data_IF_157528571945
#
_entry.id   IF_157528571945
#
_cell.length_a   1.000
_cell.length_b   1.000
_cell.length_c   1.000
_cell.angle_alpha   90.00
_cell.angle_beta   90.00
_cell.angle_gamma   90.00
#
_symmetry.space_group_name_H-M   'P 1'
#
loop_
_entity.id
_entity.type
_entity.pdbx_description
1 polymer ?
#
# COMPACT_ATOMS: atom_id res chain seq x y z
N UNK A 1 -7.83 28.31 -2.43
CA UNK A 1 -6.72 28.01 -2.84
C UNK A 1 -6.63 26.98 -3.70
N UNK A 2 -6.02 26.59 -4.80
CA UNK A 2 -5.94 25.24 -5.40
C UNK A 2 -4.62 24.23 -4.71
N UNK A 3 -5.19 22.98 -3.94
CA UNK A 3 -4.18 22.00 -3.34
C UNK A 3 -3.46 21.69 -4.41
N UNK A 4 -2.15 21.07 -3.83
CA UNK A 4 -1.26 20.72 -5.01
C UNK A 4 -1.19 19.09 -4.07
N UNK A 5 -0.69 17.78 -4.91
CA UNK A 5 -0.93 16.89 -3.77
C UNK A 5 0.87 16.88 -3.29
N UNK A 6 1.59 17.66 -3.46
CA UNK A 6 2.87 18.10 -3.10
C UNK A 6 2.59 19.02 -1.27
N UNK A 7 1.07 19.55 -1.57
CA UNK A 7 1.12 20.33 -0.22
C UNK A 7 0.69 19.37 0.35
N UNK A 8 -0.24 18.44 0.47
CA UNK A 8 -1.54 17.46 0.91
C UNK A 8 -0.68 16.48 1.41
N UNK A 9 0.54 15.61 0.70
CA UNK A 9 1.56 14.78 1.33
C UNK A 9 1.64 14.70 2.87
N UNK A 10 2.60 15.75 3.45
CA UNK A 10 3.00 16.01 4.83
C UNK A 10 1.90 16.04 5.72
N UNK A 11 0.90 16.82 5.55
CA UNK A 11 -0.29 17.02 6.53
C UNK A 11 -1.00 15.89 6.74
N UNK A 12 -1.05 15.02 5.77
CA UNK A 12 -1.74 13.47 5.37
C UNK A 12 -1.25 12.59 5.73
N UNK A 13 0.11 12.77 6.30
CA UNK A 13 1.01 11.63 7.20
C UNK A 13 0.65 11.78 8.81
N UNK A 14 0.39 13.03 9.39
CA UNK A 14 0.56 13.19 10.67
C UNK A 14 -0.85 12.93 11.10
N UNK A 15 -1.39 13.19 9.93
CA UNK A 15 -3.26 13.06 10.26
C UNK A 15 -3.44 11.21 10.23
N UNK A 16 -2.78 11.12 9.64
CA UNK A 16 -2.72 8.90 9.48
C UNK A 16 -2.21 8.85 10.37
N UNK A 17 -1.07 9.09 10.85
CA UNK A 17 -0.19 8.59 12.40
C UNK A 17 -0.91 8.81 13.17
N UNK A 18 -1.83 10.01 13.78
CA UNK A 18 -2.79 10.18 14.58
C UNK A 18 -4.19 9.42 14.96
N UNK A 19 -4.40 9.23 13.47
CA UNK A 19 -5.86 8.23 13.83
C UNK A 19 -5.59 7.05 13.66
N UNK A 20 -4.72 6.32 13.29
CA UNK A 20 -3.62 5.12 13.19
C UNK A 20 -2.97 4.39 14.33
N UNK A 21 -2.31 5.48 15.06
CA UNK A 21 -1.53 5.15 15.68
C UNK A 21 -0.01 4.96 14.92
N UNK A 22 0.61 3.82 15.31
CA UNK A 22 2.20 3.89 14.58
C UNK A 22 1.99 2.94 13.42
N UNK A 23 2.29 3.57 12.05
CA UNK A 23 2.05 3.25 10.83
C UNK A 23 3.13 3.21 10.27
N UNK A 24 3.90 2.92 8.93
CA UNK A 24 5.07 3.06 8.01
C UNK A 24 4.34 3.62 6.59
N UNK A 25 4.71 4.73 6.38
CA UNK A 25 4.07 5.11 4.99
C UNK A 25 5.04 4.77 3.48
N UNK A 26 4.87 4.09 2.53
CA UNK A 26 5.49 4.07 1.42
C UNK A 26 5.13 5.09 0.55
N UNK A 27 5.72 5.80 -0.35
CA UNK A 27 5.29 6.35 -1.28
C UNK A 27 5.85 6.04 -2.54
N UNK A 28 5.01 6.13 -3.89
CA UNK A 28 5.43 5.90 -4.93
C UNK A 28 5.12 4.72 -5.48
N UNK A 29 4.53 3.65 -4.93
CA UNK A 29 4.73 2.46 -4.93
C UNK A 29 4.00 1.41 -6.26
N UNK A 30 5.04 0.98 -6.75
CA UNK A 30 4.43 0.47 -8.00
C UNK A 30 3.23 -0.71 -8.14
N UNK A 31 2.28 -0.56 -8.47
CA UNK A 31 0.96 -1.51 -8.22
C UNK A 31 0.86 -2.38 -9.40
N UNK A 32 1.28 -2.99 -10.08
CA UNK A 32 0.68 -3.70 -11.49
C UNK A 32 1.82 -2.45 -12.67
N UNK A 33 0.45 -2.40 -13.70
CA UNK A 33 0.57 -0.94 -13.75
C UNK A 33 0.06 0.01 -13.64
N UNK A 34 -0.33 0.14 -12.42
CA UNK A 34 -0.81 1.68 -11.73
C UNK A 34 0.51 1.72 -10.91
N UNK A 35 0.84 3.07 -10.20
CA UNK A 35 1.46 3.65 -9.18
C UNK A 35 0.49 3.84 -8.04
N UNK A 36 0.67 3.51 -7.08
CA UNK A 36 0.02 4.06 -5.54
C UNK A 36 1.11 4.92 -5.00
N UNK A 37 -0.06 6.29 -4.87
CA UNK A 37 0.51 7.52 -4.63
C UNK A 37 1.42 7.37 -3.02
N UNK A 38 0.68 6.47 -2.32
CA UNK A 38 0.90 6.27 -0.84
C UNK A 38 0.30 5.04 -0.53
N UNK A 39 0.89 4.17 0.35
CA UNK A 39 0.79 2.73 1.15
C UNK A 39 0.76 3.53 2.53
N UNK A 40 0.05 2.64 2.94
CA UNK A 40 -0.32 2.90 4.42
C UNK A 40 -0.18 1.01 4.82
N UNK A 41 0.63 1.25 5.77
CA UNK A 41 1.38 -0.45 6.31
C UNK A 41 0.83 0.14 7.44
N UNK A 42 -0.09 -0.89 8.10
CA UNK A 42 -0.77 -1.30 9.24
C UNK A 42 -0.30 -2.46 9.66
N UNK A 43 -0.13 -2.92 10.62
CA UNK A 43 0.40 -4.30 11.79
C UNK A 43 0.02 -5.63 10.96
N UNK A 44 -1.34 -5.49 10.36
CA UNK A 44 -2.23 -6.87 9.67
C UNK A 44 -2.56 -6.56 8.13
N UNK A 45 -2.99 -5.25 7.84
CA UNK A 45 -2.97 -4.67 6.53
C UNK A 45 -2.27 -3.73 6.28
N UNK A 46 -2.86 -3.96 4.58
CA UNK A 46 -2.13 -2.63 3.60
C UNK A 46 -2.70 -1.55 3.46
N UNK A 47 -3.35 -0.21 3.14
CA UNK A 47 -3.84 0.79 2.57
C UNK A 47 -3.65 1.30 1.63
N UNK A 48 -3.67 1.02 0.74
CA UNK A 48 -3.77 1.72 -0.44
C UNK A 48 -4.17 3.14 -0.21
N UNK A 49 -3.46 4.68 -0.32
CA UNK A 49 -3.72 5.37 -0.57
C UNK A 49 -3.73 6.61 -2.18
N UNK A 50 -4.66 6.68 -2.17
CA UNK A 50 -4.38 7.55 -3.84
C UNK A 50 -5.42 9.07 -3.04
N UNK A 51 -4.47 10.19 -4.10
CA UNK A 51 -4.38 11.58 -3.53
C UNK A 51 -5.10 11.94 -4.95
N UNK A 52 -5.93 13.01 -5.50
CA UNK A 52 -6.22 13.50 -6.20
C UNK A 52 -6.19 14.85 -5.48
N UNK A 53 -5.76 15.65 -6.41
CA UNK A 53 -5.66 17.21 -6.09
C UNK A 53 -6.90 17.92 -7.36
N UNK A 54 -7.47 19.27 -6.53
CA UNK A 54 -8.33 19.38 -7.63
C UNK A 54 -8.06 20.13 -9.26
N UNK A 55 -6.94 19.81 -9.51
CA UNK A 55 -6.60 19.36 -10.97
C UNK A 55 -6.98 18.29 -11.40
N UNK A 56 -7.05 17.57 -10.64
CA UNK A 56 -7.00 15.58 -11.48
C UNK A 56 -8.28 15.17 -12.26
N UNK A 57 -8.30 14.74 -12.99
CA UNK A 57 -9.66 14.05 -13.91
C UNK A 57 -9.87 12.77 -13.41
N UNK A 58 -10.97 12.35 -12.96
CA UNK A 58 -11.27 10.47 -12.48
C UNK A 58 -11.37 9.84 -13.36
N UNK A 59 -10.90 10.09 -14.69
CA UNK A 59 -10.84 8.73 -15.92
C UNK A 59 -9.61 8.08 -15.51
N UNK A 60 -8.44 8.63 -15.07
CA UNK A 60 -7.20 7.86 -14.73
C UNK A 60 -7.82 7.21 -13.47
N UNK A 61 -8.35 7.83 -12.35
CA UNK A 61 -8.96 6.94 -11.30
C UNK A 61 -9.39 5.47 -11.81
N UNK A 62 -10.66 5.60 -12.42
CA UNK A 62 -11.26 4.39 -12.73
C UNK A 62 -10.39 3.13 -12.98
N UNK A 63 -9.00 3.31 -13.34
CA UNK A 63 -7.80 2.27 -14.08
C UNK A 63 -7.04 2.14 -12.66
N UNK A 64 -6.83 3.35 -12.07
CA UNK A 64 -6.16 2.96 -10.34
C UNK A 64 -6.82 2.23 -9.58
N UNK A 65 -8.38 2.66 -9.42
CA UNK A 65 -9.45 1.54 -8.88
C UNK A 65 -8.93 0.18 -8.59
N UNK A 66 -8.74 -0.39 -9.90
CA UNK A 66 -9.06 -1.49 -10.38
C UNK A 66 -7.70 -2.33 -10.09
N UNK A 67 -6.32 -1.55 -9.80
CA UNK A 67 -4.84 -2.24 -9.31
C UNK A 67 -4.91 -2.46 -7.92
N UNK A 68 -5.69 -0.93 -7.47
CA UNK A 68 -5.46 -0.83 -5.88
C UNK A 68 -6.49 -1.83 -5.29
N UNK A 69 -7.47 -2.26 -5.89
CA UNK A 69 -8.48 -3.33 -5.65
C UNK A 69 -7.83 -4.76 -5.27
N UNK A 70 -7.03 -4.81 -6.60
CA UNK A 70 -6.40 -6.45 -6.25
C UNK A 70 -5.28 -6.30 -5.27
N UNK A 71 -4.34 -4.99 -4.59
CA UNK A 71 -3.26 -5.45 -4.12
C UNK A 71 -3.41 -4.48 -2.16
N UNK A 72 -4.37 -3.76 -2.01
CA UNK A 72 -4.27 -3.63 -0.67
C UNK A 72 -5.48 -4.14 0.00
N UNK A 73 -5.80 -4.11 1.35
CA UNK A 73 -6.88 -4.91 1.89
C UNK A 73 -7.77 -3.75 2.52
N UNK A 74 -7.39 -2.38 2.59
CA UNK A 74 -7.85 -1.30 2.29
C UNK A 74 -7.62 -0.40 1.80
N UNK A 75 -8.24 0.93 0.83
CA UNK A 75 -8.23 1.42 0.25
C UNK A 75 -9.11 3.22 0.50
N UNK A 76 -8.34 4.15 0.20
CA UNK A 76 -8.47 5.35 0.63
C UNK A 76 -8.44 6.00 -0.91
N UNK A 77 -9.38 7.27 -1.26
CA UNK A 77 -8.85 8.75 -1.49
C UNK A 77 -9.30 9.30 -1.21
N UNK A 78 -8.26 10.26 -1.32
CA UNK A 78 -8.02 11.77 -0.38
C UNK A 78 -8.45 12.99 -1.63
N UNK A 79 -9.26 13.87 -1.32
CA UNK A 79 -9.55 14.62 -2.30
C UNK A 79 -9.58 16.24 -1.76
N UNK A 80 -10.04 17.27 -2.43
CA UNK A 80 -10.63 18.39 -1.58
C UNK A 80 -11.86 18.90 -1.62
N UNK A 81 -12.65 19.83 -0.68
CA UNK A 81 -14.11 19.71 -0.60
C UNK A 81 -14.76 19.87 -1.91
N UNK A 82 -14.27 20.84 -2.93
CA UNK A 82 -14.72 20.91 -3.85
C UNK A 82 -15.04 19.35 -4.91
N UNK A 83 -14.11 18.92 -4.95
CA UNK A 83 -14.13 17.04 -5.53
C UNK A 83 -14.77 16.44 -4.77
N UNK A 84 -15.06 16.14 -3.59
CA UNK A 84 -15.20 15.07 -2.75
C UNK A 84 -16.84 14.94 -3.00
N UNK A 85 -18.01 15.99 -4.04
CA UNK A 85 -19.69 16.16 -4.02
C UNK A 85 -19.65 14.75 -4.77
N UNK A 86 -18.92 14.05 -6.01
CA UNK A 86 -19.14 13.39 -7.23
C UNK A 86 -17.49 12.24 -6.62
N UNK A 87 -16.90 12.13 -5.35
CA UNK A 87 -15.89 10.99 -5.47
C UNK A 87 -16.87 9.90 -5.10
N UNK A 88 -17.57 9.40 -4.72
CA UNK A 88 -18.25 8.44 -4.39
C UNK A 88 -18.79 7.57 -5.68
N UNK A 89 -19.21 8.20 -6.69
CA UNK A 89 -19.76 7.52 -7.70
C UNK A 89 -18.39 7.25 -8.81
N UNK A 90 -16.72 7.33 -8.76
CA UNK A 90 -15.70 7.35 -9.08
C UNK A 90 -15.11 5.39 -7.85
N UNK A 91 -15.55 5.94 -6.52
CA UNK A 91 -14.73 4.67 -5.70
C UNK A 91 -15.47 3.82 -5.73
N UNK A 92 -15.60 2.44 -5.55
CA UNK A 92 -16.33 1.40 -4.63
C UNK A 92 -16.68 2.03 -3.52
N UNK A 93 -17.97 1.85 -2.87
CA UNK A 93 -18.12 1.54 -1.28
C UNK A 93 -17.37 1.38 -0.15
N UNK A 94 -16.97 0.19 -0.47
CA UNK A 94 -15.66 -0.26 0.56
C UNK A 94 -14.66 0.62 0.76
N UNK A 95 -14.21 1.69 -0.46
CA UNK A 95 -13.05 3.04 -0.10
C UNK A 95 -13.59 3.66 0.80
N UNK A 96 -12.66 4.45 1.66
CA UNK A 96 -12.69 5.50 2.54
C UNK A 96 -12.59 6.27 1.82
N UNK A 97 -12.85 7.64 2.37
CA UNK A 97 -13.12 8.88 1.53
C UNK A 97 -11.84 10.23 2.41
N UNK A 98 -11.11 10.65 2.09
CA UNK A 98 -10.64 11.72 3.30
C UNK A 98 -10.87 12.85 2.64
N UNK A 99 -11.02 14.01 3.06
CA UNK A 99 -11.43 15.26 2.56
C UNK A 99 -10.60 16.22 3.01
N UNK A 100 -9.49 16.93 1.94
CA UNK A 100 -8.66 17.93 2.61
C UNK A 100 -9.45 19.47 2.61
N UNK A 101 -9.00 19.94 3.34
CA UNK A 101 -9.61 21.11 3.48
C UNK A 101 -8.41 22.35 3.76
N UNK A 102 -8.42 23.52 2.88
CA UNK A 102 -7.14 24.64 3.22
C UNK A 102 -8.41 25.49 3.67
N UNK A 103 -7.88 25.91 4.87
CA UNK A 103 -7.83 27.25 5.73
C UNK A 103 -6.72 27.90 6.25
N UNK A 104 -6.56 29.30 6.01
CA UNK A 104 -5.57 29.87 6.83
C UNK A 104 -4.14 29.67 6.65
N UNK A 105 -3.76 28.99 5.42
CA UNK A 105 -2.87 28.16 5.47
C UNK A 105 -1.99 27.07 5.55
N UNK A 106 -3.26 26.21 6.76
CA UNK A 106 -3.12 24.47 7.31
C UNK A 106 -3.92 24.11 6.23
N UNK A 107 -4.05 22.95 6.55
CA UNK A 107 -4.56 22.11 5.84
C UNK A 107 -5.01 20.84 6.83
N UNK A 108 -6.11 20.81 6.47
CA UNK A 108 -7.32 20.03 7.90
C UNK A 108 -7.93 18.84 6.93
N UNK A 109 -7.70 17.77 7.73
CA UNK A 109 -8.54 16.46 6.60
C UNK A 109 -9.38 15.70 8.01
N UNK A 110 -10.71 15.37 7.18
CA UNK A 110 -11.42 14.61 7.62
C UNK A 110 -11.94 13.21 6.67
N UNK A 111 -12.20 12.37 7.56
CA UNK A 111 -12.90 11.26 7.18
C UNK A 111 -14.00 11.10 7.09
N UNK A 112 -14.61 11.57 5.88
CA UNK A 112 -16.01 11.58 5.12
C UNK A 112 -16.36 10.21 5.16
N UNK A 113 -15.34 9.00 4.75
CA UNK A 113 -16.40 7.38 5.12
C UNK A 113 -15.10 6.94 5.63
N UNK A 114 -15.08 6.08 6.23
CA UNK A 114 -14.09 5.05 6.94
C UNK A 114 -13.98 4.08 5.84
N UNK A 115 -13.19 3.27 5.53
CA UNK A 115 -12.77 2.21 4.59
C UNK A 115 -13.41 0.91 5.07
N UNK A 116 -14.00 0.38 4.25
CA UNK A 116 -14.34 -1.20 5.05
C UNK A 116 -13.06 -2.56 4.22
N UNK A 117 -13.13 -3.77 4.32
CA UNK A 117 -12.48 -4.34 4.00
C UNK A 117 -12.51 -4.44 2.39
N UNK A 118 -11.68 -4.85 2.01
CA UNK A 118 -11.65 -4.89 0.43
C UNK A 118 -12.14 -6.33 -0.05
N UNK A 119 -13.15 -6.71 -0.79
CA UNK A 119 -13.57 -8.03 -1.23
C UNK A 119 -12.83 -8.28 -2.61
N UNK A 120 -11.97 -7.44 -3.25
CA UNK A 120 -11.33 -7.51 -4.63
C UNK A 120 -9.61 -8.01 -4.55
N UNK A 121 -9.18 -7.93 -3.13
CA UNK A 121 -7.68 -8.03 -2.84
C UNK A 121 -7.41 -9.17 -2.82
N UNK A 122 -6.53 -9.61 -3.70
CA UNK A 122 -5.71 -11.13 -4.24
C UNK A 122 -4.40 -11.10 -3.33
N UNK A 123 -4.10 -11.88 -2.45
CA UNK A 123 -3.10 -11.99 -2.16
C UNK A 123 -2.11 -12.29 -3.06
N UNK A 124 -1.93 -13.00 -3.94
CA UNK A 124 -1.12 -13.42 -5.00
C UNK A 124 -0.92 -12.16 -5.88
N UNK A 125 -1.21 -10.99 -5.68
CA UNK A 125 -0.72 -9.53 -6.02
C UNK A 125 -0.31 -9.20 -5.03
N UNK A 126 -1.33 -9.05 -3.87
CA UNK A 126 -0.29 -8.38 -2.38
C UNK A 126 1.17 -8.85 -2.21
N UNK A 127 1.62 -10.44 -2.18
CA UNK A 127 2.52 -10.80 -1.73
C UNK A 127 3.46 -10.39 -2.99
N UNK A 128 3.42 -9.59 -4.00
CA UNK A 128 4.38 -9.21 -5.19
C UNK A 128 5.39 -7.89 -4.91
N UNK A 129 4.17 -7.29 -3.69
CA UNK A 129 5.49 -5.85 -3.26
C UNK A 129 6.30 -6.55 -2.03
N UNK A 130 6.79 -7.44 -2.07
CA UNK A 130 8.02 -7.64 -1.30
C UNK A 130 8.58 -8.15 -2.49
N UNK A 131 10.09 -8.37 -1.66
CA UNK A 131 11.05 -8.49 -2.06
C UNK A 131 11.72 -9.75 -1.81
N UNK A 132 12.47 -10.36 -3.00
CA UNK A 132 13.24 -12.01 -2.76
C UNK A 132 14.06 -12.44 -1.46
N UNK A 133 14.42 -11.10 -0.61
CA UNK A 133 14.89 -11.26 0.57
C UNK A 133 14.21 -11.25 1.45
N UNK A 134 13.05 -10.44 1.45
CA UNK A 134 11.65 -10.39 2.76
C UNK A 134 11.34 -11.97 2.94
N UNK A 135 10.94 -12.36 1.27
CA UNK A 135 10.25 -13.46 0.84
C UNK A 135 11.34 -14.87 1.97
N UNK A 136 12.32 -15.01 1.69
CA UNK A 136 13.12 -15.40 2.26
C UNK A 136 13.05 -15.02 3.73
N UNK A 137 13.11 -14.02 4.39
CA UNK A 137 12.74 -14.12 6.09
C UNK A 137 11.69 -15.17 6.75
N UNK A 138 10.23 -14.54 6.02
CA UNK A 138 9.39 -15.09 5.34
C UNK A 138 9.36 -17.31 5.62
N UNK A 139 10.08 -17.29 4.29
CA UNK A 139 10.64 -19.22 4.40
C UNK A 139 11.13 -19.68 5.67
N UNK A 140 12.37 -18.73 6.01
CA UNK A 140 12.82 -19.30 7.16
C UNK A 140 12.27 -19.22 8.64
N UNK A 141 11.39 -18.45 8.74
CA UNK A 141 10.38 -18.20 10.18
C UNK A 141 9.77 -19.24 10.05
N UNK A 142 8.93 -19.67 9.15
CA UNK A 142 8.20 -21.17 8.74
C UNK A 142 8.46 -22.39 8.47
N UNK A 143 10.05 -22.57 8.46
CA UNK A 143 10.66 -23.63 8.33
C UNK A 143 10.38 -24.42 7.20
N UNK A 144 9.95 -23.15 5.44
CA UNK A 144 9.46 -23.77 4.55
C UNK A 144 10.95 -23.85 3.41
N UNK A 145 11.40 -24.44 2.66
CA UNK A 145 12.35 -24.81 1.83
C UNK A 145 12.98 -23.47 0.92
N UNK A 146 13.77 -22.82 1.20
CA UNK A 146 14.57 -21.52 0.28
C UNK A 146 14.31 -21.62 -0.96
N UNK A 147 14.02 -23.07 -2.02
CA UNK A 147 13.94 -22.83 -3.40
C UNK A 147 14.98 -21.49 -4.06
N UNK A 148 16.16 -21.77 -3.48
CA UNK A 148 16.99 -20.48 -4.29
C UNK A 148 17.23 -20.63 -5.97
N UNK A 149 16.97 -21.94 -6.50
CA UNK A 149 17.23 -21.96 -7.96
C UNK A 149 15.31 -21.65 -8.56
N UNK A 150 14.57 -21.27 -8.33
CA UNK A 150 13.39 -21.18 -8.49
C UNK A 150 12.97 -19.92 -8.67
N UNK A 151 11.72 -19.21 -9.58
CA UNK A 151 11.49 -17.69 -9.33
C UNK A 151 10.95 -17.37 -8.27
N UNK A 152 10.49 -16.27 -8.24
CA UNK A 152 10.47 -15.51 -7.48
C UNK A 152 8.76 -15.36 -7.49
N UNK A 153 8.26 -15.78 -8.38
CA UNK A 153 6.61 -16.30 -8.57
C UNK A 153 6.50 -17.63 -8.03
N UNK A 154 7.57 -18.66 -8.38
CA UNK A 154 7.48 -19.82 -7.28
C UNK A 154 7.27 -19.85 -5.59
N UNK A 155 8.05 -19.19 -5.59
CA UNK A 155 8.03 -18.82 -4.21
C UNK A 155 7.10 -18.44 -2.92
N UNK A 156 6.65 -17.24 -3.87
CA UNK A 156 4.86 -16.41 -3.54
C UNK A 156 4.25 -17.79 -3.68
N UNK A 157 3.86 -18.39 -4.76
CA UNK A 157 3.18 -19.09 -4.36
C UNK A 157 3.18 -20.56 -3.44
N UNK A 158 4.54 -20.87 -3.17
CA UNK A 158 4.58 -21.82 -2.02
C UNK A 158 4.44 -21.28 -0.52
N UNK A 159 4.81 -19.75 -0.84
CA UNK A 159 4.08 -19.04 1.11
C UNK A 159 2.51 -19.17 0.88
N UNK A 160 2.03 -19.19 -0.36
CA UNK A 160 0.71 -18.68 0.07
C UNK A 160 -0.56 -20.25 -0.16
N UNK A 161 0.36 -21.13 -0.32
CA UNK A 161 0.11 -22.27 -0.33
C UNK A 161 0.01 -22.82 1.31
N UNK A 162 1.45 -22.58 1.94
CA UNK A 162 1.36 -23.10 2.78
C UNK A 162 1.28 -22.26 4.59
N UNK A 163 0.99 -21.37 4.40
CA UNK A 163 0.68 -20.54 5.10
C UNK A 163 -0.69 -19.75 5.69
N UNK A 164 -1.33 -19.79 6.66
CA UNK A 164 -2.84 -19.58 7.22
C UNK A 164 -2.96 -18.19 6.64
N UNK A 165 -3.95 -17.49 5.77
CA UNK A 165 -4.64 -16.34 5.80
C UNK A 165 -4.22 -15.32 6.19
N UNK A 166 -4.24 -15.24 7.32
CA UNK A 166 -3.91 -14.25 8.34
C UNK A 166 -2.46 -14.26 8.46
N UNK A 167 -1.70 -15.06 8.73
CA UNK A 167 -0.25 -15.08 8.69
C UNK A 167 0.42 -14.47 8.05
N UNK A 168 -0.12 -14.80 6.16
CA UNK A 168 0.18 -14.29 5.22
C UNK A 168 -0.01 -12.67 4.86
N UNK A 169 -1.02 -12.19 5.60
CA UNK A 169 -1.51 -10.90 5.98
C UNK A 169 -0.44 -10.26 6.97
N UNK A 170 -0.27 -10.72 7.90
CA UNK A 170 0.88 -10.11 9.11
C UNK A 170 2.34 -10.06 8.33
N UNK A 171 2.53 -11.38 7.85
CA UNK A 171 4.15 -11.04 7.18
C UNK A 171 4.41 -10.31 6.59
N UNK A 172 3.26 -10.10 5.51
CA UNK A 172 3.38 -9.14 4.19
C UNK A 172 3.71 -7.70 4.98
N UNK A 173 2.72 -7.32 5.79
CA UNK A 173 2.91 -6.03 6.38
C UNK A 173 4.22 -6.00 7.35
N UNK A 174 4.83 -6.76 8.54
CA UNK A 174 5.78 -6.83 9.14
C UNK A 174 7.04 -6.57 8.14
N UNK A 175 6.85 -7.26 7.23
CA UNK A 175 8.24 -7.31 6.07
C UNK A 175 8.63 -6.00 5.40
N UNK A 176 7.17 -5.64 5.30
CA UNK A 176 6.59 -4.09 4.45
C UNK A 176 7.24 -2.66 5.74
N UNK A 177 6.72 -3.00 6.83
CA UNK A 177 7.18 -1.81 8.23
C UNK A 177 8.47 -1.90 8.60
N UNK A 178 8.84 -2.75 8.31
CA UNK A 178 10.65 -3.08 8.69
C UNK A 178 11.54 -2.76 7.39
N UNK A 179 11.00 -2.78 6.50
CA UNK A 179 12.28 -2.18 4.67
C UNK A 179 12.91 -1.04 5.31
N UNK A 180 13.83 -0.98 4.93
CA UNK A 180 14.95 -0.07 4.70
C UNK A 180 15.36 0.13 3.55
N UNK A 181 14.93 1.43 3.36
CA UNK A 181 15.32 1.58 1.67
C UNK A 181 16.83 1.82 1.35
N UNK A 182 17.72 2.59 2.65
CA UNK A 182 18.73 3.08 2.40
C UNK A 182 19.74 1.84 2.41
N UNK A 183 19.91 0.75 3.06
CA UNK A 183 20.07 -0.66 3.07
C UNK A 183 19.98 -1.73 1.79
N UNK A 184 18.81 -1.61 1.16
CA UNK A 184 18.21 -2.66 0.55
C UNK A 184 19.27 -2.75 -0.90
N UNK A 185 20.01 -1.99 -1.30
CA UNK A 185 20.71 -2.40 -2.09
C UNK A 185 22.08 -3.61 -1.79
N UNK A 186 22.32 -2.88 -0.79
CA UNK A 186 23.53 -4.19 -0.36
C UNK A 186 22.83 -5.46 -0.22
N UNK A 187 21.26 -5.34 1.13
CA UNK A 187 20.85 -6.27 1.24
C UNK A 187 20.43 -7.63 0.26
N UNK A 188 19.82 -6.91 -1.07
CA UNK A 188 19.90 -7.22 -2.52
C UNK A 188 21.37 -8.06 -3.00
N UNK A 189 22.30 -7.72 -2.83
CA UNK A 189 23.76 -8.15 -3.32
C UNK A 189 24.12 -9.31 -2.42
N UNK A 190 23.84 -8.99 -1.09
CA UNK A 190 24.40 -9.87 -0.24
C UNK A 190 23.25 -11.26 -0.50
N UNK A 191 22.08 -11.13 -0.73
CA UNK A 191 21.14 -12.15 -1.01
C UNK A 191 21.90 -12.91 -2.17
N UNK A 192 22.36 -11.80 -3.74
CA UNK A 192 22.38 -12.76 -5.08
C UNK A 192 23.66 -13.28 -4.90
N UNK A 193 24.73 -13.04 -3.83
CA UNK A 193 26.18 -13.50 -3.27
C UNK A 193 25.90 -14.85 -2.94
N UNK A 194 24.77 -15.03 -1.63
CA UNK A 194 24.44 -16.32 -0.83
C UNK A 194 23.67 -17.07 -1.81
N UNK A 195 22.60 -16.45 -2.89
CA UNK A 195 21.96 -17.70 -3.92
C UNK A 195 22.97 -18.03 -5.16
N UNK A 196 24.25 -17.45 -5.11
CA UNK A 196 25.48 -18.15 -6.18
C UNK A 196 25.88 -19.27 -5.41
N UNK A 197 26.27 -19.55 -4.20
CA UNK A 197 26.56 -20.33 -3.84
C UNK A 197 25.71 -22.06 -3.49
#
# INVERSE_FOLDING_TARGET
MTLSDRDIRGPLFDFLEQEYGVIRIIEEKQTGRARADVVMVLYDRLCGIEIKSDADTYVRLKNQVKYYNQYFDLNYVVCGTSHAVHIDEHVPSFWGIITAEAENGTIDFYIRRRPLPNPKMKPEKKITLLWRPELAEIQRKYHLPAYRQKSKQFVQAKILEKLDPQDIHTEISAALFERDYTLIQDQLDEYRKEDSV
#
